data_IF_270727251298
#
_entry.id   IF_270727251298
#
_cell.length_a   1.000
_cell.length_b   1.000
_cell.length_c   1.000
_cell.angle_alpha   90.00
_cell.angle_beta   90.00
_cell.angle_gamma   90.00
#
_symmetry.space_group_name_H-M   'P 1'
#
loop_
_entity.id
_entity.type
_entity.pdbx_description
1 polymer ?
#
# COMPACT_ATOMS: atom_id res chain seq x y z
N UNK A 1 -15.95 15.93 -3.70
CA UNK A 1 -15.44 14.69 -4.09
C UNK A 1 -16.37 13.89 -4.34
N UNK A 2 -16.82 13.83 -5.87
CA UNK A 2 -17.53 12.33 -5.98
C UNK A 2 -17.26 11.05 -6.05
N UNK A 3 -18.19 10.18 -5.54
CA UNK A 3 -17.68 8.85 -4.98
C UNK A 3 -17.00 7.84 -6.50
N UNK A 4 -17.96 8.25 -7.63
CA UNK A 4 -17.94 7.38 -8.88
C UNK A 4 -16.11 7.90 -9.31
N UNK A 5 -15.65 8.84 -9.23
CA UNK A 5 -14.40 9.51 -9.36
C UNK A 5 -13.11 8.67 -8.31
N UNK A 6 -13.58 8.42 -7.55
CA UNK A 6 -12.96 8.11 -6.23
C UNK A 6 -12.69 6.10 -6.80
N UNK A 7 -13.52 5.95 -6.54
CA UNK A 7 -14.25 4.46 -7.37
C UNK A 7 -13.16 4.29 -8.87
N UNK A 8 -13.57 5.13 -9.76
CA UNK A 8 -12.79 4.66 -10.28
C UNK A 8 -11.21 5.41 -10.18
N UNK A 9 -10.78 6.23 -9.66
CA UNK A 9 -9.67 6.32 -9.25
C UNK A 9 -8.79 4.88 -8.57
N UNK A 10 -9.48 4.33 -7.94
CA UNK A 10 -8.95 3.29 -6.94
C UNK A 10 -8.98 1.96 -8.13
N UNK A 11 -9.84 1.64 -9.18
CA UNK A 11 -9.62 0.93 -10.49
C UNK A 11 -8.73 1.04 -10.92
N UNK A 12 -8.49 2.39 -11.33
CA UNK A 12 -7.72 2.33 -12.51
C UNK A 12 -5.93 2.41 -11.87
N UNK A 13 -5.68 2.95 -10.50
CA UNK A 13 -4.44 2.34 -9.46
C UNK A 13 -4.11 0.91 -9.50
N UNK A 14 -5.20 -0.05 -9.06
CA UNK A 14 -5.07 -1.36 -9.10
C UNK A 14 -5.08 -1.95 -10.32
N UNK A 15 -4.88 -1.53 -11.34
CA UNK A 15 -4.66 -2.20 -12.82
C UNK A 15 -5.86 -2.89 -13.36
N UNK A 16 -7.23 -2.98 -12.81
CA UNK A 16 -8.11 -3.42 -12.77
C UNK A 16 -9.11 -3.49 -14.67
N UNK A 17 -9.70 -4.38 -15.30
CA UNK A 17 -9.95 -3.68 -17.01
C UNK A 17 -11.74 -4.33 -16.34
N UNK A 18 -11.92 -2.92 -16.74
CA UNK A 18 -13.73 -2.84 -16.43
C UNK A 18 -14.45 -4.10 -17.35
N UNK A 19 -13.84 -3.92 -18.04
CA UNK A 19 -14.86 -5.35 -18.74
C UNK A 19 -15.08 -6.82 -17.56
N UNK A 20 -14.02 -7.12 -16.85
CA UNK A 20 -13.53 -8.08 -15.87
C UNK A 20 -14.32 -7.57 -15.19
N UNK A 21 -14.05 -6.55 -14.53
CA UNK A 21 -14.72 -5.86 -13.53
C UNK A 21 -16.38 -6.13 -13.30
N UNK A 22 -16.89 -5.61 -14.23
CA UNK A 22 -18.44 -6.04 -15.29
C UNK A 22 -18.61 -7.02 -14.81
N UNK A 23 -17.97 -7.86 -15.53
CA UNK A 23 -18.29 -9.43 -15.69
C UNK A 23 -18.50 -10.09 -14.21
N UNK A 24 -17.47 -9.70 -13.18
CA UNK A 24 -17.68 -10.36 -11.95
C UNK A 24 -18.31 -9.67 -10.51
N UNK A 25 -18.88 -8.19 -11.30
CA UNK A 25 -19.98 -7.86 -10.64
C UNK A 25 -21.03 -8.19 -10.97
N UNK A 26 -21.65 -8.92 -12.21
CA UNK A 26 -23.10 -9.32 -12.80
C UNK A 26 -23.47 -8.09 -13.84
N UNK A 27 -23.17 -7.44 -13.91
CA UNK A 27 -23.64 -6.46 -14.63
C UNK A 27 -22.76 -5.84 -16.11
N UNK A 28 -23.73 -5.29 -16.99
CA UNK A 28 -23.03 -4.82 -18.57
C UNK A 28 -21.97 -4.08 -18.13
N UNK A 29 -21.01 -3.71 -18.92
CA UNK A 29 -19.81 -3.08 -19.15
C UNK A 29 -20.45 -1.49 -20.04
N UNK A 30 -21.23 -1.33 -20.32
CA UNK A 30 -22.22 0.15 -20.55
C UNK A 30 -22.36 0.54 -19.17
N UNK A 31 -23.36 -0.56 -18.22
CA UNK A 31 -23.93 -0.04 -17.11
C UNK A 31 -22.35 0.53 -15.96
N UNK A 32 -21.38 0.09 -15.66
CA UNK A 32 -20.29 0.03 -15.10
C UNK A 32 -19.63 1.87 -16.12
N UNK A 33 -19.54 1.87 -17.14
CA UNK A 33 -18.70 3.02 -17.36
C UNK A 33 -19.51 4.29 -17.05
N UNK A 34 -21.16 4.26 -17.04
CA UNK A 34 -22.25 5.30 -16.87
C UNK A 34 -21.45 5.75 -15.46
N UNK A 35 -21.80 4.54 -14.67
CA UNK A 35 -21.12 4.72 -13.40
C UNK A 35 -19.96 5.57 -13.30
N UNK A 36 -18.94 5.02 -13.84
CA UNK A 36 -17.73 5.46 -13.50
C UNK A 36 -17.65 7.06 -14.29
N UNK A 37 -18.79 7.32 -15.13
CA UNK A 37 -18.29 8.67 -15.64
C UNK A 37 -19.31 9.59 -14.64
N UNK A 38 -20.22 9.10 -13.84
CA UNK A 38 -21.23 10.27 -13.20
C UNK A 38 -22.35 10.15 -13.81
N UNK A 39 -22.36 9.74 -14.92
CA UNK A 39 -23.89 9.60 -16.21
C UNK A 39 -25.11 9.26 -14.59
N UNK A 40 -24.96 7.95 -14.54
CA UNK A 40 -25.80 7.00 -13.70
C UNK A 40 -25.72 6.23 -12.54
N UNK A 41 -26.09 6.57 -11.42
CA UNK A 41 -25.37 5.72 -10.23
C UNK A 41 -26.23 4.10 -10.31
N UNK A 42 -25.71 3.45 -9.45
CA UNK A 42 -26.30 1.98 -9.27
C UNK A 42 -26.60 1.70 -8.11
N UNK A 43 -27.51 0.80 -8.02
CA UNK A 43 -28.08 0.09 -6.56
C UNK A 43 -26.85 -0.21 -5.54
N UNK A 44 -27.19 0.17 -4.20
CA UNK A 44 -26.11 -0.36 -2.96
C UNK A 44 -25.38 -1.94 -3.31
N UNK A 45 -26.60 -2.41 -3.71
CA UNK A 45 -26.37 -3.93 -4.00
C UNK A 45 -25.17 -4.17 -5.02
N UNK A 46 -25.58 -3.66 -6.36
CA UNK A 46 -24.25 -3.33 -7.57
C UNK A 46 -23.10 -2.59 -6.83
N UNK A 47 -23.29 -1.53 -6.34
CA UNK A 47 -22.19 -1.07 -5.77
C UNK A 47 -20.94 -1.88 -5.35
N UNK A 48 -21.95 -2.46 -4.00
CA UNK A 48 -21.37 -3.40 -3.09
C UNK A 48 -20.52 -4.39 -3.70
N UNK A 49 -20.95 -5.26 -4.74
CA UNK A 49 -20.59 -6.35 -5.55
C UNK A 49 -19.62 -5.86 -6.42
N UNK A 50 -19.47 -4.54 -6.86
CA UNK A 50 -18.15 -3.95 -7.73
C UNK A 50 -17.14 -4.18 -6.67
N UNK A 51 -17.70 -2.83 -5.35
CA UNK A 51 -16.29 -3.21 -4.31
C UNK A 51 -15.72 -4.56 -4.19
N UNK A 52 -16.57 -5.56 -4.03
CA UNK A 52 -15.91 -6.93 -3.93
C UNK A 52 -15.49 -7.47 -4.91
N UNK A 53 -16.04 -7.49 -6.59
CA UNK A 53 -15.46 -7.81 -7.54
C UNK A 53 -14.15 -7.42 -7.72
N UNK A 54 -13.95 -5.76 -7.16
CA UNK A 54 -12.63 -4.81 -7.33
C UNK A 54 -11.26 -5.93 -6.44
N UNK A 55 -11.98 -6.07 -4.77
CA UNK A 55 -10.61 -7.24 -4.06
C UNK A 55 -10.65 -8.05 -3.98
N UNK A 56 -11.44 -9.13 -5.54
CA UNK A 56 -11.32 -9.86 -5.72
C UNK A 56 -10.45 -10.27 -6.90
N UNK A 57 -10.02 -9.31 -7.32
CA UNK A 57 -9.56 -8.97 -9.03
C UNK A 57 -8.04 -8.55 -8.06
N UNK A 58 -7.78 -7.37 -7.05
CA UNK A 58 -7.04 -6.96 -7.00
C UNK A 58 -6.98 -6.98 -5.08
N UNK A 59 -6.76 -7.75 -4.47
CA UNK A 59 -6.36 -7.39 -3.07
C UNK A 59 -6.04 -6.22 -2.55
N UNK A 60 -6.49 -5.76 -1.42
CA UNK A 60 -6.85 -4.78 -1.01
C UNK A 60 -7.36 -3.39 -1.52
N UNK A 61 -7.68 -3.69 -3.02
CA UNK A 61 -8.33 -2.21 -3.88
C UNK A 61 -9.66 -1.94 -2.92
N UNK A 62 -10.57 -2.47 -2.60
CA UNK A 62 -11.54 -2.22 -1.32
C UNK A 62 -11.09 -1.24 -0.72
N UNK A 63 -10.39 -1.37 0.38
CA UNK A 63 -9.29 -1.01 1.70
C UNK A 63 -9.02 0.81 0.98
N UNK A 64 -8.28 0.38 -0.36
CA UNK A 64 -7.64 1.36 -1.05
C UNK A 64 -8.88 2.59 -1.18
N UNK A 65 -10.10 2.19 -1.72
CA UNK A 65 -10.94 3.31 -2.15
C UNK A 65 -11.60 3.71 -0.94
N UNK A 66 -11.83 2.66 -0.03
CA UNK A 66 -12.75 3.20 1.67
C UNK A 66 -11.40 4.41 2.14
N UNK A 67 -9.98 4.22 2.11
CA UNK A 67 -9.08 5.05 2.18
C UNK A 67 -9.17 6.61 2.07
N UNK A 68 -9.47 6.48 0.37
CA UNK A 68 -9.88 7.68 -0.13
C UNK A 68 -10.90 8.46 0.20
N UNK A 69 -12.40 7.78 0.18
CA UNK A 69 -13.36 7.90 0.56
C UNK A 69 -13.17 9.10 2.22
N UNK A 70 -12.24 8.58 2.89
CA UNK A 70 -12.59 8.52 4.29
C UNK A 70 -11.84 10.47 4.08
N UNK A 71 -10.62 10.86 2.94
CA UNK A 71 -10.11 11.62 3.31
C UNK A 71 -8.88 11.61 4.08
N UNK A 72 -8.51 10.55 5.02
CA UNK A 72 -7.34 10.15 5.33
C UNK A 72 -6.44 10.36 4.50
N UNK A 73 -4.97 11.59 5.25
CA UNK A 73 -3.80 11.23 4.77
C UNK A 73 -3.97 9.50 4.49
N UNK A 74 -2.87 9.40 3.11
CA UNK A 74 -2.16 8.09 2.78
C UNK A 74 -1.00 8.14 4.23
N UNK A 75 -1.71 8.21 5.20
CA UNK A 75 -0.52 7.25 5.93
C UNK A 75 -0.31 6.18 4.95
N UNK A 76 0.79 6.15 4.58
CA UNK A 76 1.73 4.80 3.61
C UNK A 76 1.08 3.79 4.84
N UNK A 77 0.22 2.73 4.49
CA UNK A 77 0.02 1.48 5.56
C UNK A 77 1.19 1.59 5.53
N UNK A 78 2.37 1.33 6.98
CA UNK A 78 3.55 0.81 7.01
C UNK A 78 3.04 0.12 7.51
N UNK A 79 2.52 -1.13 6.59
CA UNK A 79 3.09 -2.47 6.75
C UNK A 79 4.51 -2.48 6.77
N UNK A 80 5.25 -1.94 7.70
CA UNK A 80 6.24 -2.30 8.79
C UNK A 80 5.39 -3.61 9.22
N UNK A 81 5.12 -4.52 8.41
CA UNK A 81 4.97 -6.36 9.85
C UNK A 81 5.60 -6.60 10.83
N UNK A 82 4.82 -5.52 12.34
CA UNK A 82 5.41 -5.87 13.26
C UNK A 82 6.55 -6.65 13.22
N UNK A 83 7.47 -6.29 13.43
CA UNK A 83 9.26 -6.84 12.99
C UNK A 83 9.46 -8.33 14.01
N UNK A 84 8.66 -8.21 14.89
CA UNK A 84 8.32 -9.10 16.09
C UNK A 84 7.15 -10.62 15.79
N UNK A 85 5.91 -9.70 14.66
CA UNK A 85 5.11 -10.72 14.35
C UNK A 85 6.14 -11.28 13.16
N UNK A 86 6.88 -11.04 12.37
CA UNK A 86 7.62 -11.73 11.35
C UNK A 86 8.72 -12.55 11.57
N UNK A 87 9.18 -12.49 13.06
CA UNK A 87 10.04 -13.26 13.42
C UNK A 87 9.35 -14.40 14.10
N UNK A 88 8.37 -14.09 14.76
CA UNK A 88 7.46 -15.44 15.25
C UNK A 88 7.13 -16.36 14.34
N UNK A 89 6.95 -15.82 13.04
CA UNK A 89 6.76 -16.87 11.89
C UNK A 89 7.92 -17.32 10.83
N UNK A 90 8.76 -16.79 11.15
CA UNK A 90 10.15 -16.89 10.24
C UNK A 90 10.78 -18.34 10.77
N UNK A 91 10.91 -19.36 9.77
CA UNK A 91 11.60 -20.27 9.92
C UNK A 91 13.46 -20.06 10.40
N UNK A 92 14.07 -21.14 10.69
CA UNK A 92 15.51 -21.35 11.18
C UNK A 92 15.99 -20.89 9.87
N UNK A 93 16.25 -20.51 8.92
CA UNK A 93 16.94 -20.41 8.05
C UNK A 93 16.49 -18.99 7.62
N UNK A 94 15.19 -18.14 7.74
CA UNK A 94 15.03 -16.45 7.77
C UNK A 94 15.52 -15.48 8.90
N UNK A 95 15.78 -16.74 10.32
CA UNK A 95 16.15 -16.27 11.15
C UNK A 95 17.94 -16.23 11.48
N UNK A 96 18.36 -16.84 10.72
CA UNK A 96 19.90 -16.66 10.71
C UNK A 96 19.82 -15.06 9.45
N UNK A 97 19.35 -15.34 8.39
CA UNK A 97 19.32 -14.39 7.66
C UNK A 97 19.16 -12.70 8.16
N UNK A 98 18.08 -13.08 8.68
CA UNK A 98 17.77 -11.77 9.39
C UNK A 98 18.89 -10.95 10.75
N UNK A 99 19.61 -12.00 11.82
CA UNK A 99 20.51 -12.13 12.76
C UNK A 99 21.98 -11.35 11.69
N UNK A 100 22.26 -12.02 10.64
CA UNK A 100 23.49 -11.60 10.36
C UNK A 100 22.85 -9.90 9.20
N UNK A 101 21.77 -9.20 8.51
CA UNK A 101 21.55 -8.45 7.95
C UNK A 101 21.21 -7.28 9.31
N UNK A 102 20.94 -7.60 10.30
CA UNK A 102 20.90 -6.51 11.67
C UNK A 102 22.28 -6.36 11.73
N UNK A 103 23.11 -7.31 12.28
CA UNK A 103 23.89 -7.56 12.82
C UNK A 103 25.18 -6.35 11.53
N UNK A 104 24.97 -6.40 10.40
CA UNK A 104 25.60 -5.68 9.37
C UNK A 104 25.34 -4.49 9.37
N UNK A 105 23.84 -3.85 9.64
CA UNK A 105 23.37 -2.71 9.38
C UNK A 105 23.33 -1.94 11.09
N UNK A 106 23.78 -2.19 12.36
CA UNK A 106 24.67 -1.67 13.60
C UNK A 106 25.33 -1.67 12.91
N UNK A 107 26.36 -2.38 12.65
CA UNK A 107 27.98 -1.88 12.52
C UNK A 107 28.22 -0.52 11.21
N UNK A 108 27.47 -0.75 10.50
CA UNK A 108 27.27 0.72 9.47
C UNK A 108 27.01 2.11 10.18
N UNK A 109 25.73 1.86 10.85
CA UNK A 109 25.41 3.09 11.85
C UNK A 109 25.89 3.45 12.92
N UNK A 110 27.01 2.35 13.20
CA UNK A 110 27.93 3.15 14.14
C UNK A 110 29.32 3.50 13.46
N UNK A 111 29.67 2.78 12.35
CA UNK A 111 30.84 3.65 11.52
C UNK A 111 30.22 4.90 11.19
N UNK A 112 29.13 5.54 11.22
CA UNK A 112 28.65 6.42 10.48
C UNK A 112 28.30 7.66 11.52
N UNK A 113 28.84 7.40 12.68
CA UNK A 113 28.46 8.05 14.31
C UNK A 113 30.23 8.53 14.59
N UNK A 114 31.13 8.34 13.93
CA UNK A 114 32.45 9.19 14.51
C UNK A 114 32.67 10.54 13.96
N UNK A 115 32.28 11.25 15.65
CA UNK A 115 32.96 12.84 15.55
C UNK A 115 33.86 13.27 15.12
N UNK A 116 34.46 13.99 13.81
CA UNK A 116 35.49 14.69 13.15
C UNK A 116 35.99 15.50 14.62
N UNK A 117 36.77 14.83 15.88
CA UNK A 117 37.68 15.82 16.45
C UNK A 117 38.75 15.32 16.29
N UNK A 118 39.74 16.41 16.58
CA UNK A 118 41.51 16.32 15.82
C UNK A 118 41.90 16.56 14.25
N UNK A 119 41.52 18.01 13.92
CA UNK A 119 42.88 18.44 13.56
C UNK A 119 42.41 20.13 13.95
N UNK A 120 43.96 20.10 14.12
CA UNK A 120 44.32 22.01 14.31
C UNK A 120 44.10 22.46 16.23
N UNK A 121 44.63 21.49 16.92
CA UNK A 121 45.89 22.80 17.61
C UNK A 121 47.16 21.53 18.57
N UNK A 122 48.09 21.65 17.88
CA UNK A 122 49.24 21.58 18.26
C UNK A 122 50.57 22.12 17.95
N UNK A 123 51.02 22.92 18.20
CA UNK A 123 52.33 23.71 17.85
C UNK A 123 52.40 25.05 17.51
N UNK A 124 51.92 26.23 18.09
CA UNK A 124 53.24 26.89 18.11
C UNK A 124 53.64 27.39 19.19
N UNK A 125 55.07 27.56 19.63
CA UNK A 125 55.97 28.07 20.69
C UNK A 125 55.44 29.35 20.80
#
# INVERSE_FOLDING_TARGET
MQVHQLFKQAQDRNGIRGKELAKLAGISANHLSEFRSGKAWVSPEVFMALLEAMDTLAPGSRLYFCQLLAQEPMEKVNIKPNLVELIELADDEEIEAAMIAIGRKWRRSRLSRRPTEDIDNAIAV
#
